data_IF_454834732782
#
_entry.id   IF_454834732782
#
_cell.length_a   1.000
_cell.length_b   1.000
_cell.length_c   1.000
_cell.angle_alpha   90.00
_cell.angle_beta   90.00
_cell.angle_gamma   90.00
#
_symmetry.space_group_name_H-M   'P 1'
#
loop_
_entity.id
_entity.type
_entity.pdbx_description
1 polymer ?
#
# COMPACT_ATOMS: atom_id res chain seq x y z
N UNK A 1 1.57 -17.05 -30.08
CA UNK A 1 1.64 -16.43 -29.07
C UNK A 1 0.50 -15.07 -29.11
N UNK A 2 -0.56 -14.40 -28.67
CA UNK A 2 -1.97 -13.66 -28.69
C UNK A 2 -0.37 -12.14 -27.84
N UNK A 3 -0.17 -10.96 -28.63
CA UNK A 3 0.34 -9.91 -28.07
C UNK A 3 -0.31 -9.18 -27.32
N UNK A 4 -0.35 -8.80 -25.85
CA UNK A 4 -0.85 -7.64 -25.23
C UNK A 4 -0.94 -6.59 -25.99
N UNK A 5 -1.79 -5.85 -26.17
CA UNK A 5 -1.93 -4.27 -26.82
C UNK A 5 -2.31 -3.52 -25.53
N UNK A 6 -1.68 -2.70 -25.23
CA UNK A 6 -1.78 -1.28 -24.42
C UNK A 6 -2.81 -0.41 -24.89
N UNK A 7 -3.86 0.19 -24.99
CA UNK A 7 -4.07 1.50 -25.00
C UNK A 7 -4.27 2.32 -23.74
N UNK A 8 -3.85 3.37 -24.10
CA UNK A 8 -3.57 4.67 -22.84
C UNK A 8 -4.32 5.93 -23.26
N UNK A 9 -5.42 6.30 -22.77
CA UNK A 9 -6.33 7.25 -23.15
C UNK A 9 -5.40 8.04 -21.97
N UNK A 10 -5.32 9.67 -22.42
CA UNK A 10 -4.67 10.71 -21.66
C UNK A 10 -5.94 11.76 -22.24
N UNK A 11 -6.19 12.93 -20.93
CA UNK A 11 -6.80 14.07 -21.61
C UNK A 11 -6.04 14.92 -22.94
N UNK A 12 -5.07 14.43 -22.92
CA UNK A 12 -4.05 14.82 -24.07
C UNK A 12 -4.04 13.63 -25.87
N UNK A 13 -4.73 12.55 -25.18
CA UNK A 13 -4.74 11.83 -26.21
C UNK A 13 -4.34 10.68 -26.37
N UNK A 14 -4.13 9.88 -27.13
CA UNK A 14 -4.10 8.00 -26.93
C UNK A 14 -2.64 7.33 -27.05
N UNK A 15 -2.31 7.00 -27.25
CA UNK A 15 -1.16 5.75 -27.26
C UNK A 15 -1.48 4.06 -27.21
N UNK A 16 -0.65 3.52 -27.91
CA UNK A 16 -1.02 2.22 -28.46
C UNK A 16 0.38 1.00 -27.96
N UNK A 17 0.40 1.06 -26.70
CA UNK A 17 1.99 0.32 -26.66
C UNK A 17 1.43 -1.25 -27.17
N UNK A 18 2.69 -1.93 -27.90
CA UNK A 18 3.03 -3.65 -27.81
C UNK A 18 3.83 -3.84 -26.83
N UNK A 19 4.25 -4.15 -25.81
CA UNK A 19 4.92 -4.92 -25.08
C UNK A 19 5.32 -6.13 -24.67
N UNK A 20 6.27 -6.51 -24.65
CA UNK A 20 6.84 -8.12 -25.11
C UNK A 20 6.41 -8.71 -23.70
N UNK A 21 6.21 -7.82 -22.60
CA UNK A 21 5.41 -8.41 -21.25
C UNK A 21 4.53 -7.34 -20.33
N UNK A 22 3.77 -7.68 -20.19
CA UNK A 22 3.02 -6.45 -19.37
C UNK A 22 3.01 -7.11 -17.81
N UNK A 23 3.41 -6.05 -16.83
CA UNK A 23 3.50 -6.41 -15.54
C UNK A 23 2.62 -6.14 -14.48
N UNK A 24 1.30 -6.55 -13.88
CA UNK A 24 0.52 -5.61 -12.88
C UNK A 24 1.01 -5.36 -11.67
N UNK A 25 1.68 -4.40 -11.46
CA UNK A 25 2.00 -4.20 -10.12
C UNK A 25 1.49 -3.28 -9.19
N UNK A 26 -0.42 -2.87 -9.44
CA UNK A 26 -1.06 -2.03 -9.06
C UNK A 26 -1.89 -2.26 -7.56
N UNK A 27 -1.43 -3.27 -7.10
CA UNK A 27 -1.51 -3.60 -5.90
C UNK A 27 -3.56 -3.91 -6.12
N UNK A 28 -4.44 -3.24 -5.23
CA UNK A 28 -6.45 -3.68 -5.69
C UNK A 28 -6.30 -3.37 -7.09
N UNK A 29 -5.60 -2.44 -7.79
CA UNK A 29 -6.10 -1.81 -8.72
C UNK A 29 -5.75 -3.38 -9.96
N UNK A 30 -4.94 -4.59 -9.88
CA UNK A 30 -4.39 -5.32 -10.61
C UNK A 30 -6.20 -6.21 -10.46
N UNK A 31 -7.22 -6.29 -10.02
CA UNK A 31 -8.05 -6.73 -10.24
C UNK A 31 -8.79 -6.09 -11.26
N UNK A 32 -9.17 -4.89 -11.53
CA UNK A 32 -9.77 -4.70 -12.67
C UNK A 32 -8.67 -4.55 -14.38
N UNK A 33 -7.51 -4.76 -14.02
CA UNK A 33 -6.47 -5.07 -15.39
C UNK A 33 -6.75 -6.27 -15.48
N UNK A 34 -6.98 -7.16 -14.69
CA UNK A 34 -6.90 -8.27 -15.07
C UNK A 34 -8.18 -8.57 -15.55
N UNK A 35 -9.03 -8.56 -14.99
CA UNK A 35 -10.86 -8.63 -15.82
C UNK A 35 -10.65 -8.18 -16.98
N UNK A 36 -10.31 -6.95 -17.25
CA UNK A 36 -10.10 -6.52 -18.79
C UNK A 36 -9.30 -7.34 -19.75
N UNK A 37 -8.21 -8.63 -19.26
CA UNK A 37 -7.70 -9.56 -19.66
C UNK A 37 -8.38 -11.10 -20.06
N UNK A 38 -9.51 -10.94 -19.08
CA UNK A 38 -10.06 -12.58 -18.83
C UNK A 38 -9.24 -12.79 -17.86
N UNK A 39 -8.80 -12.60 -17.22
CA UNK A 39 -7.33 -13.21 -16.05
C UNK A 39 -7.71 -13.40 -14.96
N UNK A 40 -8.91 -12.86 -14.42
CA UNK A 40 -9.04 -12.85 -12.84
C UNK A 40 -9.55 -14.16 -12.23
N UNK A 41 -9.34 -15.52 -13.48
CA UNK A 41 -9.60 -16.90 -12.89
C UNK A 41 -8.54 -17.35 -12.62
N UNK A 42 -7.31 -17.16 -13.43
CA UNK A 42 -6.10 -17.74 -13.62
C UNK A 42 -5.61 -17.25 -12.36
N UNK A 43 -5.46 -15.44 -12.50
CA UNK A 43 -4.72 -14.65 -11.30
C UNK A 43 -6.00 -14.32 -10.47
N UNK A 44 -6.60 -14.92 -9.22
CA UNK A 44 -7.58 -14.65 -8.32
C UNK A 44 -6.21 -13.90 -7.36
N UNK A 45 -7.07 -12.64 -7.19
CA UNK A 45 -6.64 -11.61 -5.84
C UNK A 45 -8.09 -11.85 -3.98
N UNK A 46 -7.12 -11.05 -3.31
CA UNK A 46 -8.37 -11.10 -2.17
C UNK A 46 -7.88 -9.74 -1.40
N UNK A 47 -8.98 -9.48 -1.17
CA UNK A 47 -8.86 -8.06 0.02
C UNK A 47 -8.98 -8.88 1.50
N UNK A 48 -7.74 -7.92 2.60
CA UNK A 48 -8.06 -7.82 3.66
C UNK A 48 -7.90 -6.70 4.46
N UNK A 49 -9.32 -5.79 4.61
CA UNK A 49 -9.80 -4.87 5.40
C UNK A 49 -8.94 -4.56 6.36
N UNK A 50 -8.56 -3.41 6.88
CA UNK A 50 -8.27 -2.40 8.24
C UNK A 50 -8.96 -1.04 8.40
N UNK A 51 -8.85 -1.45 9.50
CA UNK A 51 -9.31 -0.01 9.97
C UNK A 51 -8.35 0.80 10.73
N UNK A 52 -7.68 1.34 10.49
CA UNK A 52 -6.71 2.22 11.02
C UNK A 52 -6.85 2.98 12.09
N UNK A 53 -6.10 3.16 12.70
CA UNK A 53 -6.33 4.18 13.71
C UNK A 53 -4.63 4.95 14.14
N UNK A 54 -4.94 6.59 13.79
CA UNK A 54 -3.77 7.45 14.39
C UNK A 54 -4.53 8.47 15.11
N UNK A 55 -3.32 8.72 16.32
CA UNK A 55 -2.77 9.56 17.19
C UNK A 55 -1.63 10.24 17.18
N UNK A 56 -2.28 11.33 17.39
CA UNK A 56 -1.29 12.69 17.94
C UNK A 56 -1.65 13.63 18.72
N UNK A 57 -0.65 14.35 19.42
CA UNK A 57 -0.89 15.50 20.35
C UNK A 57 -1.64 16.47 20.02
N UNK A 58 -3.15 17.03 20.38
CA UNK A 58 -3.98 18.30 19.98
C UNK A 58 -3.18 19.37 20.27
N UNK A 59 -2.18 19.63 20.70
CA UNK A 59 -1.55 20.88 21.06
C UNK A 59 -0.03 20.58 19.94
N UNK A 60 0.40 21.56 19.38
CA UNK A 60 1.76 21.60 19.08
C UNK A 60 2.69 22.50 19.51
N UNK A 61 4.45 21.50 19.17
CA UNK A 61 5.38 22.02 20.35
C UNK A 61 5.32 21.10 22.06
N UNK A 62 5.02 20.32 21.76
CA UNK A 62 5.18 19.13 23.08
C UNK A 62 6.77 18.66 22.38
N UNK A 63 7.80 18.39 22.52
CA UNK A 63 8.74 17.60 22.03
C UNK A 63 8.92 16.32 23.43
N UNK A 64 9.25 15.47 22.51
CA UNK A 64 9.03 13.84 23.39
C UNK A 64 9.83 14.23 25.01
N UNK A 65 10.41 15.33 24.95
CA UNK A 65 11.33 15.63 26.41
C UNK A 65 10.42 16.44 27.03
N UNK A 66 9.23 17.31 26.30
CA UNK A 66 8.54 17.89 27.06
C UNK A 66 6.91 17.67 27.79
N UNK A 67 6.73 16.30 27.47
CA UNK A 67 5.83 15.45 27.86
C UNK A 67 5.54 15.08 26.46
N UNK A 68 5.82 14.89 25.44
CA UNK A 68 5.32 14.56 23.89
C UNK A 68 4.55 13.17 24.10
N UNK A 69 4.30 13.17 22.66
CA UNK A 69 3.91 11.81 22.52
C UNK A 69 5.26 10.96 22.34
N UNK A 70 5.42 9.44 23.01
CA UNK A 70 7.04 9.11 22.70
C UNK A 70 6.74 7.81 21.50
N UNK A 71 8.24 7.86 20.79
CA UNK A 71 8.28 7.49 19.38
C UNK A 71 8.54 5.92 20.04
N UNK A 72 7.57 5.41 19.79
CA UNK A 72 6.81 4.15 19.98
C UNK A 72 6.58 3.16 18.26
N UNK A 73 7.68 2.27 18.61
CA UNK A 73 7.83 1.07 17.18
C UNK A 73 7.64 -0.30 17.94
N UNK A 74 6.81 -1.05 18.08
CA UNK A 74 6.09 -2.03 18.96
C UNK A 74 5.02 -2.89 18.76
N UNK A 75 4.91 -4.50 18.69
CA UNK A 75 3.96 -5.44 18.53
C UNK A 75 3.76 -5.58 20.21
N UNK A 76 2.06 -5.02 20.69
CA UNK A 76 1.56 -5.68 21.87
C UNK A 76 1.06 -6.84 21.73
N UNK A 77 1.93 -8.23 22.39
CA UNK A 77 1.78 -9.72 22.36
C UNK A 77 0.68 -9.91 23.48
N UNK A 78 0.18 -11.13 22.98
CA UNK A 78 -0.81 -11.57 23.58
C UNK A 78 -0.27 -13.56 23.73
N UNK A 79 -1.16 -14.25 24.58
CA UNK A 79 -1.18 -15.51 23.81
C UNK A 79 -1.44 -15.86 22.62
N UNK A 80 -2.25 -15.15 21.51
CA UNK A 80 -2.68 -15.42 19.99
C UNK A 80 -1.04 -14.88 19.44
N UNK A 81 -1.16 -15.62 18.01
CA UNK A 81 -0.19 -15.24 17.14
C UNK A 81 -0.81 -13.98 16.43
N UNK A 82 -1.91 -12.80 16.74
CA UNK A 82 -1.44 -11.30 16.66
C UNK A 82 -1.18 -10.49 17.56
N UNK A 83 -0.76 -9.68 17.37
CA UNK A 83 -0.18 -8.40 18.36
C UNK A 83 -1.98 -7.71 17.89
N UNK A 84 -2.10 -7.72 19.76
CA UNK A 84 -3.31 -7.04 19.79
C UNK A 84 -3.28 -5.45 19.25
N UNK A 85 -2.55 -4.94 19.20
CA UNK A 85 -1.90 -3.62 18.61
C UNK A 85 -0.62 -3.93 18.23
N UNK A 86 -0.44 -3.02 16.85
CA UNK A 86 1.10 -2.97 16.36
C UNK A 86 0.97 -1.48 16.12
N UNK A 87 2.13 -0.82 16.99
CA UNK A 87 2.30 1.31 16.84
C UNK A 87 3.42 1.49 15.98
N UNK A 88 3.70 1.99 15.53
CA UNK A 88 4.45 3.15 14.65
C UNK A 88 4.39 4.04 14.59
N UNK A 89 5.73 4.52 15.19
CA UNK A 89 5.40 6.10 14.90
C UNK A 89 6.43 7.07 13.55
N UNK A 90 5.44 7.62 12.64
CA UNK A 90 5.84 8.41 11.58
C UNK A 90 5.76 9.99 12.39
N UNK A 91 6.32 10.57 11.36
CA UNK A 91 6.40 12.22 11.87
C UNK A 91 5.69 12.84 10.65
N UNK A 92 4.82 13.94 10.76
CA UNK A 92 3.49 14.24 10.11
C UNK A 92 4.41 15.39 9.26
N UNK A 93 4.15 16.18 8.43
CA UNK A 93 4.35 17.29 7.91
C UNK A 93 4.66 18.51 8.51
N UNK A 94 4.19 18.65 9.43
CA UNK A 94 4.63 19.84 10.74
C UNK A 94 5.42 19.51 11.67
N UNK A 95 5.83 18.11 11.62
CA UNK A 95 7.43 17.79 12.27
C UNK A 95 6.80 16.77 13.92
N UNK A 96 6.07 16.55 13.85
CA UNK A 96 5.00 15.66 15.15
C UNK A 96 4.57 14.32 15.16
N UNK A 97 5.23 14.01 16.41
CA UNK A 97 5.29 12.49 16.20
C UNK A 97 3.70 11.86 16.63
N UNK A 98 3.02 11.24 15.37
CA UNK A 98 1.84 10.57 14.89
C UNK A 98 1.91 8.73 15.29
N UNK A 99 1.26 8.80 15.85
CA UNK A 99 1.05 6.65 16.16
C UNK A 99 0.15 6.28 15.11
N UNK A 100 0.31 5.58 14.48
CA UNK A 100 -0.12 4.45 13.63
C UNK A 100 -0.52 3.20 14.07
N UNK A 101 -1.51 3.09 14.56
CA UNK A 101 -2.21 1.69 15.45
C UNK A 101 -3.05 1.16 14.36
N UNK A 102 -2.54 -0.11 14.46
CA UNK A 102 -2.96 -1.36 13.56
C UNK A 102 -2.94 -2.65 14.77
N UNK A 103 -2.81 -3.93 13.54
CA UNK A 103 -3.04 -5.15 14.46
C UNK A 103 -4.03 -5.65 14.75
N UNK A 104 -4.08 -6.48 15.44
CA UNK A 104 -5.88 -7.11 15.81
C UNK A 104 -6.75 -6.24 15.69
N UNK A 105 -6.40 -5.05 16.90
CA UNK A 105 -7.24 -3.84 16.81
C UNK A 105 -7.83 -3.34 15.47
N UNK A 106 -6.89 -3.57 14.29
CA UNK A 106 -7.64 -2.63 13.07
C UNK A 106 -7.89 -3.73 12.38
N UNK A 107 -7.62 -5.00 12.87
CA UNK A 107 -8.34 -6.04 11.98
C UNK A 107 -9.49 -6.71 12.16
N UNK A 108 -10.13 -6.28 13.24
CA UNK A 108 -11.34 -6.54 13.78
C UNK A 108 -12.32 -5.31 13.76
N UNK A 109 -11.58 -4.43 13.54
CA UNK A 109 -12.36 -3.10 13.15
C UNK A 109 -12.75 -2.62 12.79
N UNK A 110 -12.88 -3.27 11.21
CA UNK A 110 -13.58 -3.26 10.13
C UNK A 110 -15.07 -3.06 9.68
N UNK A 111 -15.79 -3.32 10.54
CA UNK A 111 -17.30 -2.89 11.13
C UNK A 111 -17.45 -1.94 12.09
N UNK A 112 -16.52 -1.81 12.57
CA UNK A 112 -17.11 -0.30 13.50
C UNK A 112 -17.02 1.07 13.15
N UNK A 113 -17.70 1.64 13.48
CA UNK A 113 -17.46 3.42 13.14
C UNK A 113 -16.26 4.07 13.40
N UNK A 114 -16.21 5.17 12.67
CA UNK A 114 -15.01 5.86 13.20
C UNK A 114 -14.82 5.87 14.76
N UNK A 115 -15.70 6.41 14.91
CA UNK A 115 -16.10 6.90 16.87
C UNK A 115 -15.80 5.39 17.36
N UNK A 116 -16.56 4.29 17.18
CA UNK A 116 -16.61 2.95 18.30
C UNK A 116 -14.74 2.58 17.62
N UNK A 117 -14.40 2.73 16.83
CA UNK A 117 -12.79 2.17 16.53
C UNK A 117 -11.82 3.02 17.31
N UNK A 118 -12.21 4.60 17.62
CA UNK A 118 -11.41 5.22 18.33
C UNK A 118 -11.54 4.93 19.87
N UNK A 119 -13.24 4.72 20.14
CA UNK A 119 -13.22 4.66 21.57
C UNK A 119 -12.83 2.73 21.84
N UNK A 120 -12.91 1.86 21.10
CA UNK A 120 -11.77 0.69 21.06
C UNK A 120 -10.29 0.91 20.93
N UNK A 121 -10.11 1.68 20.62
CA UNK A 121 -8.48 2.07 21.03
C UNK A 121 -8.16 2.58 22.15
N UNK A 122 -8.49 3.62 22.35
CA UNK A 122 -8.83 4.25 23.55
C UNK A 122 -8.92 3.09 25.23
N UNK A 123 -10.00 2.57 24.68
CA UNK A 123 -9.83 1.26 25.83
C UNK A 123 -8.44 0.21 25.93
N UNK A 124 -8.21 -0.20 24.51
CA UNK A 124 -6.86 -0.82 24.20
C UNK A 124 -5.57 0.01 24.73
N UNK A 125 -5.73 1.31 24.62
CA UNK A 125 -4.20 1.31 24.90
C UNK A 125 -4.32 1.73 26.46
N UNK A 126 -5.45 2.52 27.13
CA UNK A 126 -5.12 2.23 28.74
C UNK A 126 -5.32 0.80 29.44
N UNK A 127 -5.09 -0.48 28.60
CA UNK A 127 -4.69 -1.86 29.14
C UNK A 127 -3.30 -2.29 28.76
N UNK A 128 -2.87 -1.59 27.34
CA UNK A 128 -1.36 -1.91 27.29
C UNK A 128 -0.20 -0.80 27.42
N UNK A 129 -1.01 0.53 27.88
CA UNK A 129 0.05 1.63 28.15
C UNK A 129 -0.35 2.63 29.49
N UNK A 130 -0.63 1.50 30.69
CA UNK A 130 -1.48 2.60 31.81
C UNK A 130 -1.17 3.87 32.35
N UNK A 131 0.42 4.22 32.07
CA UNK A 131 0.74 5.01 32.39
C UNK A 131 0.44 6.83 31.33
N UNK A 132 0.30 6.14 30.26
CA UNK A 132 0.23 7.44 29.31
C UNK A 132 -1.46 7.95 29.02
N UNK A 133 -1.78 9.29 29.84
CA UNK A 133 -2.35 10.19 29.95
C UNK A 133 -3.25 10.29 28.05
N UNK A 134 -4.21 9.46 27.62
CA UNK A 134 -4.75 9.62 26.77
C UNK A 134 -5.86 11.07 26.35
N UNK A 135 -6.08 12.15 27.41
CA UNK A 135 -6.77 13.31 27.11
C UNK A 135 -6.15 14.29 26.40
N UNK A 136 -4.95 14.24 26.07
CA UNK A 136 -3.98 15.28 25.17
C UNK A 136 -3.96 14.77 23.98
N UNK A 137 -4.68 13.50 23.25
CA UNK A 137 -4.68 13.16 22.37
C UNK A 137 -5.82 13.07 21.35
N UNK A 138 -5.83 13.82 20.23
CA UNK A 138 -6.75 13.52 18.89
C UNK A 138 -6.29 12.50 18.18
N UNK A 139 -7.45 11.59 17.88
CA UNK A 139 -7.48 10.68 17.06
C UNK A 139 -8.37 10.64 15.76
N UNK A 140 -7.97 9.97 14.70
CA UNK A 140 -8.39 9.91 13.43
C UNK A 140 -8.31 8.21 13.00
N UNK A 141 -9.39 8.46 11.77
CA UNK A 141 -9.34 6.21 11.66
C UNK A 141 -9.48 6.94 10.10
N UNK A 142 -8.74 5.55 9.63
CA UNK A 142 -9.00 5.66 8.45
C UNK A 142 -9.21 3.73 7.65
N UNK A 143 -9.81 3.55 6.44
CA UNK A 143 -9.94 2.07 6.09
C UNK A 143 -8.73 2.19 5.29
N UNK A 144 -8.65 0.91 4.91
CA UNK A 144 -7.54 0.21 3.80
C UNK A 144 -7.87 -0.99 3.70
N UNK A 145 -7.64 -1.85 2.23
CA UNK A 145 -8.04 -2.75 1.90
C UNK A 145 -5.95 -3.54 1.41
N UNK A 146 -5.92 -4.29 2.31
CA UNK A 146 -4.66 -5.20 2.06
C UNK A 146 -4.86 -5.87 0.61
N UNK A 147 -4.35 -5.78 -0.82
CA UNK A 147 -4.56 -6.41 -1.75
C UNK A 147 -3.53 -7.19 -1.64
N UNK A 148 -3.85 -8.76 -1.71
CA UNK A 148 -2.68 -9.85 -1.47
C UNK A 148 -3.04 -10.61 -2.91
N UNK A 149 -2.30 -11.51 -3.72
CA UNK A 149 -2.55 -12.78 -3.88
C UNK A 149 -3.56 -13.82 -3.68
N UNK A 150 -4.71 -14.23 -4.32
CA UNK A 150 -5.34 -15.43 -3.28
C UNK A 150 -4.60 -16.84 -2.58
N UNK A 151 -5.31 -17.21 -2.14
CA UNK A 151 -4.58 -19.03 -1.55
C UNK A 151 -6.36 -19.68 -1.55
N UNK A 152 -6.01 -20.79 -2.22
CA UNK A 152 -7.08 -21.46 -2.46
C UNK A 152 -8.07 -21.90 -1.15
N UNK A 153 -7.26 -21.36 0.66
CA UNK A 153 -7.76 -21.14 1.63
C UNK A 153 -7.79 -19.81 2.09
N UNK A 154 -8.01 -18.83 1.39
CA UNK A 154 -8.03 -17.38 1.70
C UNK A 154 -7.29 -16.79 2.80
N UNK A 155 -6.31 -17.71 3.25
CA UNK A 155 -5.20 -17.21 4.26
C UNK A 155 -4.10 -16.06 3.57
N UNK A 156 -3.64 -15.11 4.51
CA UNK A 156 -2.91 -14.26 3.86
C UNK A 156 -1.22 -15.09 3.65
N UNK A 157 -0.93 -14.77 2.73
CA UNK A 157 0.34 -15.66 2.62
C UNK A 157 1.78 -15.20 2.98
N UNK A 158 3.14 -15.84 3.16
CA UNK A 158 3.48 -15.64 4.35
C UNK A 158 5.01 -14.98 2.75
N UNK A 159 4.85 -15.05 1.42
CA UNK A 159 5.58 -14.75 0.86
C UNK A 159 4.91 -14.26 -0.05
N UNK A 160 6.08 -12.92 -1.00
CA UNK A 160 4.87 -12.22 -2.72
C UNK A 160 3.99 -13.52 -3.19
N UNK A 161 3.33 -13.29 -3.65
CA UNK A 161 2.32 -14.01 -5.23
C UNK A 161 2.83 -13.17 -6.04
N UNK A 162 3.41 -13.81 -7.31
CA UNK A 162 3.57 -13.37 -8.42
C UNK A 162 3.20 -14.99 -9.18
N UNK A 163 2.35 -14.47 -10.04
CA UNK A 163 1.61 -15.01 -10.84
C UNK A 163 2.01 -14.77 -12.35
N UNK A 164 1.73 -15.56 -13.49
CA UNK A 164 2.29 -15.77 -14.99
C UNK A 164 1.24 -16.05 -15.85
N UNK A 165 0.44 -15.38 -16.92
CA UNK A 165 -0.37 -16.45 -17.56
C UNK A 165 -0.03 -15.66 -19.46
N UNK A 166 0.77 -16.53 -19.66
CA UNK A 166 1.35 -15.98 -21.33
C UNK A 166 2.07 -14.94 -20.79
N UNK A 167 2.49 -14.19 -21.49
CA UNK A 167 3.70 -12.19 -21.65
C UNK A 167 2.79 -11.57 -20.03
N UNK A 168 1.72 -12.22 -19.31
CA UNK A 168 1.27 -10.78 -18.80
C UNK A 168 1.63 -11.63 -16.99
N UNK A 169 2.33 -11.24 -16.02
CA UNK A 169 2.84 -10.94 -14.53
C UNK A 169 2.11 -9.85 -13.93
N UNK A 170 1.33 -10.60 -13.21
CA UNK A 170 0.39 -10.18 -12.05
C UNK A 170 1.62 -10.46 -10.23
N UNK A 171 1.54 -9.33 -10.03
CA UNK A 171 2.44 -9.32 -8.26
C UNK A 171 1.44 -8.74 -7.18
N UNK A 172 1.63 -9.20 -6.02
CA UNK A 172 1.58 -8.75 -4.72
C UNK A 172 2.20 -9.41 -4.15
N UNK A 173 2.94 -8.32 -3.61
CA UNK A 173 4.35 -8.34 -2.18
C UNK A 173 3.75 -9.20 -1.03
N UNK A 174 2.79 -8.70 -0.54
CA UNK A 174 1.71 -9.13 0.23
C UNK A 174 2.44 -8.03 1.69
N UNK A 175 3.76 -7.96 1.70
CA UNK A 175 4.35 -6.55 2.81
C UNK A 175 5.12 -5.54 2.29
N UNK A 176 5.15 -4.73 2.43
CA UNK A 176 6.19 -3.98 1.93
C UNK A 176 7.68 -4.71 2.09
N UNK A 177 8.37 -5.20 2.71
CA UNK A 177 9.48 -5.58 3.21
C UNK A 177 9.60 -6.68 1.85
N UNK A 178 8.88 -7.55 1.69
CA UNK A 178 9.00 -8.37 0.54
C UNK A 178 9.21 -7.85 -1.42
N UNK A 179 8.77 -6.29 -1.03
CA UNK A 179 8.77 -6.08 -2.44
C UNK A 179 10.32 -6.31 -3.14
N UNK A 180 11.36 -6.54 -2.41
CA UNK A 180 12.33 -7.00 -3.01
C UNK A 180 12.44 -8.47 -3.98
N UNK A 181 11.55 -8.98 -3.10
CA UNK A 181 11.80 -10.62 -3.40
C UNK A 181 10.69 -10.66 -4.50
N UNK A 182 9.57 -10.06 -5.09
CA UNK A 182 8.72 -10.35 -5.81
C UNK A 182 9.50 -9.80 -6.52
N UNK A 183 10.21 -8.60 -7.06
CA UNK A 183 10.84 -8.12 -8.05
C UNK A 183 12.28 -9.10 -8.57
N UNK A 184 12.48 -10.31 -7.40
CA UNK A 184 13.40 -10.95 -8.07
C UNK A 184 12.33 -12.30 -8.47
N UNK A 185 11.45 -12.40 -8.37
CA UNK A 185 10.61 -13.74 -9.45
C UNK A 185 10.12 -13.28 -10.11
N UNK A 186 9.69 -11.87 -10.19
CA UNK A 186 8.94 -11.42 -11.45
C UNK A 186 10.47 -11.18 -12.71
N UNK A 187 11.76 -10.61 -12.15
CA UNK A 187 12.93 -11.53 -13.25
C UNK A 187 13.27 -12.71 -13.58
N UNK A 188 12.58 -14.11 -12.76
CA UNK A 188 12.19 -15.45 -13.28
C UNK A 188 11.90 -15.21 -14.27
N UNK A 189 10.48 -14.76 -14.00
CA UNK A 189 9.17 -15.02 -15.10
C UNK A 189 9.61 -14.14 -16.22
N UNK A 190 10.63 -13.10 -16.58
CA UNK A 190 10.81 -12.42 -17.68
C UNK A 190 11.84 -13.02 -18.64
N UNK A 191 12.70 -13.86 -17.53
CA UNK A 191 13.54 -14.78 -18.13
C UNK A 191 13.42 -16.05 -18.86
N UNK A 192 12.22 -16.54 -17.95
CA UNK A 192 12.14 -17.70 -18.71
C UNK A 192 10.64 -17.93 -19.80
N UNK A 193 10.05 -15.95 -19.98
CA UNK A 193 9.56 -15.78 -20.99
C UNK A 193 11.32 -15.39 -22.25
N UNK A 194 11.95 -15.65 -22.18
CA UNK A 194 13.71 -15.33 -22.78
C UNK A 194 13.82 -13.80 -23.25
N UNK A 195 13.24 -12.71 -22.23
CA UNK A 195 13.15 -11.24 -22.60
C UNK A 195 14.05 -11.25 -21.88
N UNK A 196 15.22 -10.60 -22.52
CA UNK A 196 16.31 -9.90 -22.38
C UNK A 196 16.23 -8.31 -23.26
N UNK A 197 16.57 -6.89 -21.99
CA UNK A 197 16.96 -6.20 -22.52
C UNK A 197 17.28 -6.02 -24.03
N UNK A 198 16.08 -5.24 -24.94
CA UNK A 198 16.77 -4.80 -26.51
C UNK A 198 18.07 -3.60 -26.69
N UNK A 199 18.45 -3.99 -27.63
CA UNK A 199 19.96 -2.60 -27.87
C UNK A 199 19.22 -1.73 -27.58
N UNK A 200 19.60 -0.21 -27.36
CA UNK A 200 18.68 1.24 -27.56
C UNK A 200 18.80 0.78 -29.25
N UNK A 201 17.09 1.37 -29.40
CA UNK A 201 16.77 1.50 -31.14
C UNK A 201 17.05 2.96 -30.95
N UNK A 202 17.54 3.47 -32.27
CA UNK A 202 17.49 5.10 -32.42
C UNK A 202 15.95 5.49 -32.70
N UNK A 203 14.92 4.83 -32.91
CA UNK A 203 13.71 4.91 -33.02
C UNK A 203 12.81 4.52 -31.97
N UNK A 204 13.42 3.61 -30.99
CA UNK A 204 13.22 3.74 -29.72
C UNK A 204 13.33 4.56 -29.02
N UNK A 205 12.25 5.75 -28.39
CA UNK A 205 12.17 6.23 -27.41
C UNK A 205 13.59 6.32 -26.36
N UNK A 206 14.25 7.04 -26.78
CA UNK A 206 15.96 7.84 -26.29
C UNK A 206 15.60 8.01 -25.10
N UNK A 207 16.31 8.08 -23.56
CA UNK A 207 15.63 8.78 -22.89
C UNK A 207 16.40 10.00 -22.91
N UNK A 208 16.99 10.70 -23.67
CA UNK A 208 16.97 11.98 -23.55
C UNK A 208 16.55 12.44 -24.37
N UNK A 209 15.55 11.74 -25.59
CA UNK A 209 14.51 12.23 -26.61
C UNK A 209 12.92 12.30 -25.55
N UNK A 210 12.88 11.72 -24.02
CA UNK A 210 12.33 12.23 -22.69
C UNK A 210 12.71 12.91 -22.18
N UNK A 211 12.82 14.09 -22.60
CA UNK A 211 12.92 15.22 -21.39
C UNK A 211 11.65 15.44 -20.47
N UNK A 212 11.18 15.11 -18.79
CA UNK A 212 10.46 15.13 -18.83
C UNK A 212 8.94 16.55 -18.87
N UNK A 213 9.59 17.62 -19.85
CA UNK A 213 9.12 18.33 -20.27
C UNK A 213 7.99 17.27 -21.84
N UNK A 214 8.21 16.35 -22.59
CA UNK A 214 7.40 15.90 -23.61
C UNK A 214 7.60 14.84 -23.35
N UNK A 215 6.93 13.54 -22.55
CA UNK A 215 5.84 12.59 -23.04
C UNK A 215 5.03 13.29 -24.13
N UNK A 216 4.60 12.53 -25.04
CA UNK A 216 4.18 12.87 -26.67
C UNK A 216 2.13 13.72 -25.62
N UNK A 217 2.30 12.90 -24.52
CA UNK A 217 0.87 13.61 -23.55
C UNK A 217 1.11 13.80 -22.05
N UNK A 218 0.80 14.98 -21.76
CA UNK A 218 1.12 15.74 -20.33
C UNK A 218 0.43 14.56 -19.54
N UNK A 219 1.62 13.45 -19.22
CA UNK A 219 1.45 12.66 -17.92
C UNK A 219 2.31 13.36 -17.35
N UNK A 220 1.65 14.49 -16.53
CA UNK A 220 1.60 15.00 -15.00
C UNK A 220 2.64 13.68 -14.47
N UNK A 221 3.95 13.95 -13.99
CA UNK A 221 4.51 12.48 -13.11
C UNK A 221 3.68 12.65 -12.01
N UNK A 222 2.96 11.52 -11.79
CA UNK A 222 2.43 11.22 -10.78
C UNK A 222 2.66 11.80 -9.37
N UNK A 223 1.27 12.56 -8.49
CA UNK A 223 1.99 13.18 -7.49
C UNK A 223 2.18 12.44 -6.59
N UNK A 224 2.95 12.58 -5.30
CA UNK A 224 3.36 11.75 -4.24
C UNK A 224 1.47 11.87 -3.56
N UNK A 225 1.68 10.40 -2.97
CA UNK A 225 0.48 10.53 -2.10
C UNK A 225 1.17 11.17 -0.89
N UNK A 226 -0.24 11.97 -0.27
CA UNK A 226 -0.37 12.40 1.20
C UNK A 226 0.09 11.12 1.86
N UNK A 227 0.18 10.85 3.41
CA UNK A 227 0.58 9.82 3.80
C UNK A 227 -1.26 10.18 5.09
N UNK A 228 -2.00 8.83 5.38
CA UNK A 228 -3.44 9.03 5.79
C UNK A 228 -3.50 10.56 6.70
N UNK A 229 -2.45 10.65 7.77
CA UNK A 229 -2.55 11.41 8.76
C UNK A 229 -2.14 13.26 8.26
N UNK A 230 -2.13 13.16 7.07
CA UNK A 230 -1.58 14.84 6.21
C UNK A 230 -2.90 15.16 5.14
N UNK A 231 -3.98 14.04 5.40
CA UNK A 231 -4.92 14.17 4.04
C UNK A 231 -5.58 15.59 5.00
N UNK A 232 -5.77 16.30 3.83
CA UNK A 232 -6.94 17.13 4.39
C UNK A 232 -8.84 16.22 4.45
N UNK A 233 -8.97 15.42 4.03
CA UNK A 233 -10.14 14.85 4.70
C UNK A 233 -9.81 13.91 5.99
N UNK A 234 -8.86 14.12 6.98
CA UNK A 234 -8.94 13.50 8.20
C UNK A 234 -9.42 14.54 9.08
N UNK A 235 -10.34 13.97 9.69
CA UNK A 235 -11.31 14.34 10.93
C UNK A 235 -10.65 13.91 11.55
N UNK A 236 -10.20 14.64 12.76
CA UNK A 236 -9.48 14.58 13.97
C UNK A 236 -10.78 14.49 15.10
N UNK A 237 -10.33 13.98 16.19
CA UNK A 237 -11.32 13.71 17.27
C UNK A 237 -10.67 13.39 18.98
#
# INVERSE_FOLDING_TARGET
MQRTTVHLTTDSGSLTLHPRALICAAGSGNEALLAQLDLTSAIPMQRRPLHMTVARLSEPGSSAESGGLPLLFAHCVSLSDKPRATITTPIDALGRPVWLIGGQLAETGTTRSPHDQIAATKAELTKILPWLDLTRLEFTTFRIDRAEGAHPDSRRPDTPVVRREGSVIACWPTKLVLAPLAAAEILTHLRALGLAPLPPDDAAISPSALPCAHFPFSICPPGLAAPPWDREDALWH
#
